data_IF_064490842430
#
_entry.id   IF_064490842430
#
_cell.length_a   1.000
_cell.length_b   1.000
_cell.length_c   1.000
_cell.angle_alpha   90.00
_cell.angle_beta   90.00
_cell.angle_gamma   90.00
#
_symmetry.space_group_name_H-M   'P 1'
#
loop_
_entity.id
_entity.type
_entity.pdbx_description
1 polymer ?
#
# COMPACT_ATOMS: atom_id res chain seq x y z
N UNK A 1 12.56 22.19 -17.09
CA UNK A 1 11.73 20.86 -17.23
C UNK A 1 10.78 20.29 -17.87
N UNK A 2 10.29 19.68 -18.72
CA UNK A 2 9.25 19.55 -19.36
C UNK A 2 8.44 18.28 -18.55
N UNK A 3 7.35 18.39 -17.85
CA UNK A 3 6.68 16.89 -16.79
C UNK A 3 5.52 15.94 -17.96
N UNK A 4 5.35 16.37 -19.33
CA UNK A 4 4.72 16.21 -19.93
C UNK A 4 5.21 15.68 -21.33
N UNK A 5 5.69 14.12 -22.03
CA UNK A 5 5.89 13.57 -22.66
C UNK A 5 5.03 13.48 -24.28
N UNK A 6 3.84 13.65 -23.96
CA UNK A 6 2.47 13.37 -25.41
C UNK A 6 2.81 11.70 -25.40
N UNK A 7 3.80 11.49 -25.10
CA UNK A 7 3.82 9.69 -25.72
C UNK A 7 2.51 8.87 -25.42
N UNK A 8 2.08 9.18 -24.09
CA UNK A 8 0.99 8.58 -23.83
C UNK A 8 -1.03 8.92 -24.35
N UNK A 9 -0.29 10.12 -25.08
CA UNK A 9 -2.00 10.45 -25.56
C UNK A 9 -2.60 9.84 -26.26
N UNK A 10 -2.12 8.70 -27.31
CA UNK A 10 -2.88 7.22 -28.00
C UNK A 10 -3.14 6.08 -26.56
N UNK A 11 -3.40 6.72 -25.63
CA UNK A 11 -3.93 5.89 -24.47
C UNK A 11 -2.53 4.35 -24.44
N UNK A 12 -1.96 4.15 -24.18
CA UNK A 12 -0.78 3.54 -23.92
C UNK A 12 0.25 3.95 -23.21
N UNK A 13 1.01 3.23 -22.51
CA UNK A 13 2.04 3.38 -21.82
C UNK A 13 3.48 2.59 -21.52
N UNK A 14 4.39 3.10 -21.03
CA UNK A 14 5.66 1.93 -20.86
C UNK A 14 5.78 1.65 -19.95
N UNK A 15 6.10 0.20 -20.05
CA UNK A 15 6.68 -0.35 -19.03
C UNK A 15 8.07 -0.41 -18.54
N UNK A 16 8.83 -0.49 -17.28
CA UNK A 16 10.36 -0.46 -17.34
C UNK A 16 11.05 -1.82 -17.94
N UNK A 17 11.86 -1.42 -18.75
CA UNK A 17 12.81 -2.51 -19.48
C UNK A 17 12.01 -3.07 -20.01
N UNK A 18 10.68 -2.33 -20.63
CA UNK A 18 9.73 -3.13 -21.78
C UNK A 18 9.11 -2.83 -22.66
N UNK A 19 8.08 -3.42 -23.36
CA UNK A 19 7.33 -2.81 -24.75
C UNK A 19 6.53 -1.75 -23.61
N UNK A 20 5.12 -1.27 -24.85
CA UNK A 20 4.27 -0.35 -24.09
C UNK A 20 2.79 -1.41 -24.52
N UNK A 21 2.35 -0.92 -23.15
CA UNK A 21 0.86 -1.66 -22.66
C UNK A 21 -0.55 -0.70 -22.72
N UNK A 22 -1.79 -1.03 -23.19
CA UNK A 22 -3.16 -0.16 -22.75
C UNK A 22 -3.02 0.13 -21.37
N UNK A 23 -2.90 1.46 -21.25
CA UNK A 23 -3.21 2.19 -20.22
C UNK A 23 -4.33 1.37 -19.14
N UNK A 24 -5.52 0.70 -19.57
CA UNK A 24 -6.19 0.36 -19.26
C UNK A 24 -6.15 -1.66 -18.75
N UNK A 25 -4.69 -1.25 -18.63
CA UNK A 25 -4.25 -3.33 -18.62
C UNK A 25 -4.21 -3.75 -17.08
N UNK A 26 -3.90 -4.66 -16.74
CA UNK A 26 -3.69 -5.15 -15.71
C UNK A 26 -2.47 -4.32 -14.89
N UNK A 27 -1.53 -4.25 -15.46
CA UNK A 27 -0.06 -3.94 -14.88
C UNK A 27 -0.24 -2.52 -14.24
N UNK A 28 -0.43 -1.25 -15.39
CA UNK A 28 -0.93 -0.51 -15.40
C UNK A 28 -2.20 -0.17 -13.98
N UNK A 29 -3.16 -0.90 -14.29
CA UNK A 29 -3.80 -0.93 -12.91
C UNK A 29 -3.71 -0.69 -11.22
N UNK A 30 -2.73 -2.05 -11.32
CA UNK A 30 -2.13 -2.64 -9.85
C UNK A 30 -1.10 -1.55 -9.60
N UNK A 31 0.00 -1.40 -10.78
CA UNK A 31 0.71 -0.61 -10.07
C UNK A 31 0.38 0.99 -9.78
N UNK A 32 -1.08 1.87 -10.72
CA UNK A 32 -1.92 2.66 -10.30
C UNK A 32 -2.34 2.93 -8.70
N UNK A 33 -2.60 1.67 -8.41
CA UNK A 33 -3.39 1.67 -7.43
C UNK A 33 -2.83 1.37 -6.38
N UNK A 34 -1.02 1.23 -6.47
CA UNK A 34 -0.22 0.99 -5.64
C UNK A 34 -0.03 2.73 -5.01
N UNK A 35 0.03 3.42 -6.26
CA UNK A 35 0.38 4.89 -6.25
C UNK A 35 -0.85 5.37 -5.49
N UNK A 36 -1.80 4.67 -5.87
CA UNK A 36 -3.08 5.75 -5.30
C UNK A 36 -2.92 5.70 -3.21
N UNK A 37 -2.52 4.19 -2.98
CA UNK A 37 -2.40 4.10 -2.01
C UNK A 37 -1.47 4.23 -1.14
N UNK A 38 -0.18 4.96 -1.86
CA UNK A 38 1.22 6.13 -1.29
C UNK A 38 0.42 7.49 -1.24
N UNK A 39 -0.38 8.09 -2.32
CA UNK A 39 -0.72 8.73 -1.57
C UNK A 39 -1.96 9.01 -0.87
N UNK A 40 -3.03 8.39 -0.69
CA UNK A 40 -3.72 7.75 0.66
C UNK A 40 -3.15 7.82 2.23
N UNK A 41 -1.86 6.88 1.82
CA UNK A 41 -1.04 7.38 3.01
C UNK A 41 -0.19 8.66 3.19
N UNK A 42 -0.10 8.98 2.54
CA UNK A 42 0.65 10.57 2.69
C UNK A 42 -0.37 11.97 2.80
N UNK A 43 -1.88 11.63 2.74
CA UNK A 43 -3.06 12.26 3.36
C UNK A 43 -2.53 11.58 5.56
N UNK A 44 -2.91 10.90 5.57
CA UNK A 44 -2.15 10.38 6.80
C UNK A 44 -0.96 10.88 7.74
N UNK A 45 0.19 10.61 6.69
CA UNK A 45 1.33 11.16 7.12
C UNK A 45 1.34 13.03 7.68
N UNK A 46 0.37 13.75 6.52
CA UNK A 46 0.27 15.12 6.56
C UNK A 46 -0.48 15.31 8.06
N UNK A 47 -1.35 14.34 8.69
CA UNK A 47 -2.07 14.34 9.60
C UNK A 47 -1.21 13.66 10.97
N UNK A 48 -0.37 13.48 10.85
CA UNK A 48 0.71 12.61 12.05
C UNK A 48 1.52 13.92 12.53
N UNK A 49 2.10 13.92 13.66
CA UNK A 49 2.85 14.41 14.22
C UNK A 49 4.28 14.62 13.95
N UNK A 50 4.44 15.44 12.85
CA UNK A 50 5.86 15.72 12.77
C UNK A 50 7.18 15.41 13.22
N UNK A 51 7.86 14.30 13.35
CA UNK A 51 9.12 13.49 13.87
C UNK A 51 8.46 12.24 15.01
N UNK A 52 7.17 12.35 14.97
CA UNK A 52 6.71 11.26 15.55
C UNK A 52 6.64 9.98 15.09
N UNK A 53 6.29 8.87 15.94
CA UNK A 53 6.72 7.29 15.81
C UNK A 53 5.89 7.28 14.21
N UNK A 54 4.55 7.88 13.91
CA UNK A 54 3.54 7.24 12.92
C UNK A 54 3.99 7.84 11.83
N UNK A 55 4.57 9.18 12.14
CA UNK A 55 4.97 10.21 10.82
C UNK A 55 5.89 8.95 10.59
N UNK A 56 7.56 9.06 11.01
CA UNK A 56 8.39 7.85 10.66
C UNK A 56 7.80 6.66 9.60
N UNK A 57 7.04 5.75 10.44
CA UNK A 57 6.74 4.74 9.48
C UNK A 57 5.80 4.63 8.79
N UNK A 58 4.91 5.93 8.23
CA UNK A 58 3.74 6.17 7.11
C UNK A 58 4.83 6.49 5.95
N UNK A 59 6.03 7.34 6.77
CA UNK A 59 6.81 7.33 5.79
C UNK A 59 7.73 6.72 4.98
N UNK A 60 8.28 5.66 5.67
CA UNK A 60 8.93 4.38 5.05
C UNK A 60 7.75 3.29 4.36
N UNK A 61 6.91 3.61 4.89
CA UNK A 61 5.67 2.68 4.03
C UNK A 61 5.23 3.11 2.24
N UNK A 62 5.44 4.50 2.26
CA UNK A 62 5.11 5.01 1.14
C UNK A 62 6.30 4.93 0.24
N UNK A 63 7.83 4.97 0.57
CA UNK A 63 9.12 4.69 -0.14
C UNK A 63 8.78 3.16 0.09
N UNK A 64 8.53 2.10 0.76
CA UNK A 64 8.03 0.95 -0.04
C UNK A 64 7.05 0.72 -0.83
N UNK A 65 6.38 1.09 -0.75
CA UNK A 65 5.30 1.53 -1.78
C UNK A 65 6.01 1.94 -3.23
N UNK A 66 6.89 2.60 -3.17
CA UNK A 66 7.25 3.17 -3.84
C UNK A 66 8.13 1.99 -5.27
N UNK A 67 8.88 1.13 -4.20
CA UNK A 67 9.55 -0.43 -4.76
C UNK A 67 8.57 -1.16 -5.13
N UNK A 68 7.12 -1.33 -4.23
CA UNK A 68 6.43 -2.09 -5.28
C UNK A 68 5.63 -1.80 -6.10
N UNK A 69 5.71 -0.35 -6.19
CA UNK A 69 5.16 0.20 -8.00
C UNK A 69 6.29 0.03 -8.91
N UNK A 70 7.55 0.35 -8.52
CA UNK A 70 8.96 -0.41 -9.57
C UNK A 70 8.46 -1.82 -10.38
N UNK A 71 8.19 -2.67 -9.34
CA UNK A 71 8.01 -4.24 -9.30
C UNK A 71 7.30 -4.30 -10.52
N UNK A 72 5.89 -3.95 -9.93
CA UNK A 72 4.67 -3.93 -10.72
C UNK A 72 5.00 -3.34 -12.10
N UNK A 73 5.60 -2.80 -12.18
CA UNK A 73 5.85 -1.26 -13.52
C UNK A 73 6.68 -1.57 -14.46
N UNK A 74 7.95 -2.55 -13.83
CA UNK A 74 8.33 -3.90 -14.94
C UNK A 74 8.36 -5.18 -15.84
N UNK A 75 8.19 -5.37 -16.94
CA UNK A 75 7.91 -5.99 -17.78
C UNK A 75 8.47 -7.34 -17.01
N UNK A 76 7.66 -8.33 -17.06
CA UNK A 76 7.64 -9.68 -17.11
C UNK A 76 8.79 -10.11 -17.40
N UNK A 77 9.56 -10.16 -18.54
CA UNK A 77 10.64 -11.08 -18.96
C UNK A 77 11.95 -9.97 -18.67
N UNK A 78 11.47 -8.87 -17.86
CA UNK A 78 12.88 -7.81 -17.58
C UNK A 78 12.54 -8.11 -15.68
N UNK A 79 12.12 -8.80 -15.24
CA UNK A 79 12.27 -9.38 -13.68
C UNK A 79 13.61 -9.52 -13.06
N UNK A 80 14.52 -10.23 -13.94
CA UNK A 80 15.95 -10.46 -13.54
C UNK A 80 16.58 -8.87 -13.38
N UNK A 81 15.94 -8.38 -13.78
CA UNK A 81 17.30 -6.68 -13.48
C UNK A 81 16.43 -5.90 -12.36
N UNK A 82 15.55 -6.59 -11.79
CA UNK A 82 15.01 -5.77 -10.37
C UNK A 82 16.15 -6.16 -9.35
N UNK A 83 16.22 -5.13 -8.37
CA UNK A 83 17.48 -5.03 -7.02
C UNK A 83 16.56 -4.72 -5.84
N UNK A 84 17.05 -6.08 -5.00
CA UNK A 84 16.26 -6.37 -3.93
C UNK A 84 16.26 -4.73 -3.11
N UNK A 85 15.03 -4.70 -2.23
CA UNK A 85 14.73 -3.23 -1.46
C UNK A 85 15.30 -1.87 -2.07
N UNK A 86 15.12 -2.01 -3.78
CA UNK A 86 14.84 -0.96 -4.30
C UNK A 86 13.95 -1.10 -5.46
N UNK A 87 13.99 -1.89 -6.23
CA UNK A 87 12.95 -2.14 -7.27
C UNK A 87 12.03 -3.77 -7.27
N UNK A 88 12.65 -4.21 -5.99
CA UNK A 88 11.83 -5.51 -5.69
C UNK A 88 11.81 -5.58 -4.23
N UNK A 89 10.37 -5.85 -3.92
CA UNK A 89 10.02 -6.50 -2.50
C UNK A 89 10.76 -7.80 -1.95
N UNK A 90 11.03 -7.43 -0.76
CA UNK A 90 11.97 -8.20 -0.08
C UNK A 90 11.03 -9.08 1.07
N UNK A 91 11.20 -10.43 1.40
CA UNK A 91 10.68 -10.72 2.82
C UNK A 91 11.12 -9.85 3.60
N UNK A 92 12.33 -9.59 4.59
CA UNK A 92 13.11 -8.65 5.11
C UNK A 92 11.61 -7.65 5.48
N UNK A 93 11.07 -7.22 4.54
CA UNK A 93 10.13 -5.68 3.99
C UNK A 93 8.78 -6.73 4.61
N UNK A 94 8.50 -7.90 4.60
CA UNK A 94 7.60 -9.00 5.16
C UNK A 94 7.75 -8.76 7.01
N UNK A 95 8.18 -9.36 7.32
CA UNK A 95 8.94 -9.18 8.40
C UNK A 95 8.83 -8.28 9.21
N UNK A 96 9.20 -7.23 8.77
CA UNK A 96 9.30 -5.80 9.02
C UNK A 96 7.51 -5.20 9.49
N UNK A 97 6.51 -5.54 8.25
CA UNK A 97 5.12 -5.26 8.65
C UNK A 97 4.76 -5.80 9.94
N UNK A 98 5.33 -7.14 9.87
CA UNK A 98 4.49 -8.21 10.92
C UNK A 98 4.94 -7.63 12.16
N UNK A 99 6.76 -7.36 12.65
CA UNK A 99 7.17 -6.43 13.52
C UNK A 99 6.32 -5.20 13.88
N UNK A 100 5.92 -4.40 12.98
CA UNK A 100 5.37 -3.46 13.30
C UNK A 100 3.60 -2.90 13.75
N UNK A 101 2.85 -4.74 13.56
CA UNK A 101 1.51 -4.60 14.07
C UNK A 101 1.85 -5.44 15.30
N UNK A 102 2.41 -6.32 15.73
CA UNK A 102 3.07 -6.59 17.00
C UNK A 102 3.27 -5.53 17.98
N UNK A 103 3.84 -4.60 17.07
CA UNK A 103 4.64 -3.38 18.00
C UNK A 103 3.37 -2.25 18.64
N UNK A 104 2.25 -2.13 17.40
CA UNK A 104 1.41 -1.34 17.61
C UNK A 104 0.40 -2.03 18.67
N UNK A 105 0.02 -3.16 18.19
CA UNK A 105 -1.29 -4.21 18.81
C UNK A 105 -0.87 -4.32 20.22
N UNK A 106 0.36 -4.53 20.90
CA UNK A 106 0.83 -4.56 22.50
C UNK A 106 0.56 -3.37 22.71
N UNK A 107 0.39 -1.98 22.22
CA UNK A 107 -0.42 -0.81 22.82
C UNK A 107 -2.15 -0.38 23.05
N UNK A 108 -2.71 -1.69 22.27
CA UNK A 108 -4.02 -1.24 21.48
C UNK A 108 -5.04 -2.17 22.10
N UNK A 109 -5.53 -2.01 23.02
CA UNK A 109 -6.62 -3.15 23.60
C UNK A 109 -7.84 -2.92 22.24
N UNK A 110 -8.26 -3.80 21.64
CA UNK A 110 -9.03 -4.06 20.76
C UNK A 110 -10.41 -4.26 21.19
N UNK A 111 -11.59 -4.20 21.03
CA UNK A 111 -12.56 -4.02 21.40
C UNK A 111 -13.44 -5.02 20.87
N UNK A 112 -14.33 -6.01 21.29
CA UNK A 112 -14.89 -7.46 21.09
C UNK A 112 -15.81 -6.93 19.47
N UNK A 113 -16.13 -5.68 18.73
CA UNK A 113 -16.68 -5.19 17.86
C UNK A 113 -15.86 -4.39 17.07
N UNK A 114 -16.83 -4.48 15.63
CA UNK A 114 -16.06 -3.96 14.74
C UNK A 114 -15.84 -2.25 15.30
N UNK A 115 -15.18 -1.77 15.10
CA UNK A 115 -14.64 0.21 14.98
C UNK A 115 -15.10 0.44 13.70
N UNK A 116 -16.12 1.85 14.13
CA UNK A 116 -16.58 2.65 13.14
C UNK A 116 -15.34 3.67 13.03
N UNK A 117 -15.11 3.76 11.58
CA UNK A 117 -13.73 4.31 11.56
C UNK A 117 -14.10 5.99 11.56
N UNK A 118 -12.87 6.78 12.12
CA UNK A 118 -13.42 8.23 12.15
C UNK A 118 -12.97 8.86 13.36
N UNK A 119 -12.42 7.92 14.12
CA UNK A 119 -12.53 8.67 15.85
C UNK A 119 -11.64 10.04 15.95
N UNK A 120 -10.33 9.51 15.26
CA UNK A 120 -9.63 11.00 15.03
C UNK A 120 -9.39 10.87 13.70
N UNK A 121 -8.92 12.68 13.10
CA UNK A 121 -9.05 12.59 11.67
C UNK A 121 -7.48 12.12 11.03
N UNK A 122 -6.64 11.80 12.12
CA UNK A 122 -5.55 10.78 11.49
C UNK A 122 -5.79 9.02 11.29
N UNK A 123 -6.38 8.86 12.39
CA UNK A 123 -7.22 7.23 12.00
C UNK A 123 -8.23 6.91 11.10
N UNK A 124 -8.70 7.88 10.79
CA UNK A 124 -9.93 7.98 9.10
C UNK A 124 -8.96 8.18 8.15
N UNK A 125 -8.04 8.62 8.28
CA UNK A 125 -7.26 8.94 6.86
C UNK A 125 -6.10 7.75 6.76
N UNK A 126 -6.18 7.11 7.98
CA UNK A 126 -5.21 5.73 8.08
C UNK A 126 -6.14 4.60 7.76
N UNK A 127 -7.67 4.46 7.96
CA UNK A 127 -8.68 3.70 7.19
C UNK A 127 -9.12 3.81 5.75
N UNK A 128 -8.47 4.58 5.03
CA UNK A 128 -9.12 5.27 3.83
C UNK A 128 -7.57 4.70 3.17
N UNK A 129 -6.58 5.31 4.01
CA UNK A 129 -5.69 3.97 2.61
C UNK A 129 -5.81 2.76 3.21
N UNK A 130 -5.97 2.11 4.22
CA UNK A 130 -5.96 0.83 4.36
C UNK A 130 -6.96 -0.02 3.01
N UNK A 131 -8.02 0.59 2.92
CA UNK A 131 -8.72 0.72 1.54
C UNK A 131 -8.16 0.70 0.54
N UNK A 132 -7.49 1.90 0.15
CA UNK A 132 -6.65 1.97 -0.79
C UNK A 132 -5.12 0.79 -1.17
N UNK A 133 -4.73 0.13 0.15
CA UNK A 133 -3.97 -0.81 -0.09
C UNK A 133 -4.88 -1.81 -0.42
N UNK A 134 -5.74 -2.45 0.19
CA UNK A 134 -6.56 -3.41 -0.02
C UNK A 134 -7.04 -3.70 -1.36
N UNK A 135 -7.36 -2.49 -2.36
CA UNK A 135 -7.48 -2.10 -3.70
C UNK A 135 -6.58 -2.35 -4.82
N UNK A 136 -5.22 -1.74 -3.87
CA UNK A 136 -4.07 -2.30 -4.83
C UNK A 136 -3.90 -4.50 -4.65
N UNK A 137 -3.69 -4.95 -3.70
CA UNK A 137 -3.85 -5.90 -3.38
C UNK A 137 -4.59 -6.97 -4.13
N UNK A 138 -6.09 -6.58 -4.50
CA UNK A 138 -7.12 -7.13 -5.41
C UNK A 138 -6.20 -7.13 -6.61
N UNK A 139 -5.84 -5.98 -7.49
CA UNK A 139 -5.01 -5.60 -8.40
C UNK A 139 -4.07 -6.86 -9.27
N UNK A 140 -2.93 -7.18 -7.91
CA UNK A 140 -1.88 -7.87 -7.83
C UNK A 140 -1.92 -9.10 -7.94
N UNK A 141 -3.19 -9.37 -7.15
CA UNK A 141 -4.12 -11.04 -7.10
C UNK A 141 -4.36 -11.15 -8.35
N UNK A 142 -5.12 -10.20 -8.82
CA UNK A 142 -5.57 -10.56 -10.43
C UNK A 142 -4.00 -10.81 -11.45
N UNK A 143 -3.10 -10.15 -11.36
CA UNK A 143 -2.28 -10.59 -12.07
C UNK A 143 -1.33 -11.54 -11.65
N UNK A 144 -1.61 -12.03 -10.69
CA UNK A 144 -0.92 -13.46 -10.14
C UNK A 144 -1.94 -14.45 -11.05
N UNK A 145 -3.26 -14.57 -10.68
CA UNK A 145 -4.01 -15.14 -11.37
C UNK A 145 -4.13 -15.28 -12.73
N UNK A 146 -3.52 -14.19 -13.27
CA UNK A 146 -3.31 -14.61 -14.59
C UNK A 146 -1.93 -14.88 -15.41
N UNK A 147 -1.05 -15.15 -14.55
CA UNK A 147 0.03 -15.48 -14.64
C UNK A 147 1.35 -14.52 -15.01
N UNK A 148 0.77 -13.42 -14.47
CA UNK A 148 1.48 -11.97 -15.13
C UNK A 148 2.66 -11.68 -13.44
N UNK A 149 2.73 -12.31 -12.81
CA UNK A 149 3.36 -12.13 -11.76
C UNK A 149 4.53 -13.27 -11.56
N UNK A 150 5.71 -12.09 -11.43
CA UNK A 150 6.80 -13.06 -11.01
C UNK A 150 6.98 -14.07 -10.23
N UNK A 151 6.70 -13.14 -8.85
CA UNK A 151 6.88 -13.40 -7.92
C UNK A 151 5.91 -13.02 -6.60
N UNK A 152 5.84 -14.09 -5.63
CA UNK A 152 4.09 -13.28 -4.62
C UNK A 152 4.22 -12.70 -3.78
N UNK A 153 5.93 -12.14 -3.19
CA UNK A 153 6.09 -11.88 -2.42
C UNK A 153 5.55 -10.11 -2.45
N UNK A 154 5.47 -9.34 -3.77
CA UNK A 154 5.07 -8.38 -3.12
C UNK A 154 3.37 -8.41 -3.05
N UNK A 155 2.35 -9.61 -3.23
CA UNK A 155 0.70 -9.61 -2.97
C UNK A 155 1.10 -9.92 -1.30
N UNK A 156 2.08 -10.54 -1.09
CA UNK A 156 2.21 -10.95 0.32
C UNK A 156 2.13 -9.53 1.73
N UNK A 157 3.14 -8.72 0.69
CA UNK A 157 3.71 -7.37 0.78
C UNK A 157 1.82 -6.70 1.26
N UNK A 158 1.83 -6.55 0.08
CA UNK A 158 0.33 -5.60 0.46
C UNK A 158 -0.80 -5.81 1.38
N UNK A 159 -1.08 -7.53 1.49
CA UNK A 159 -2.15 -8.05 1.90
C UNK A 159 -1.41 -7.47 3.54
N UNK A 160 0.07 -8.13 4.45
CA UNK A 160 0.24 -7.27 5.46
C UNK A 160 0.49 -6.17 5.63
N UNK A 161 0.50 -4.87 4.75
CA UNK A 161 0.44 -3.49 4.69
C UNK A 161 -0.96 -3.51 5.18
N UNK A 162 -1.58 -3.90 4.55
CA UNK A 162 -3.05 -3.79 4.97
C UNK A 162 -3.06 -3.82 6.37
N UNK A 163 -2.86 -5.04 7.07
CA UNK A 163 -2.57 -5.18 8.76
C UNK A 163 -2.09 -4.44 9.60
N UNK A 164 -0.96 -3.87 8.88
CA UNK A 164 0.03 -2.94 9.77
C UNK A 164 -0.88 -1.59 9.79
N UNK A 165 -1.03 -0.97 8.65
CA UNK A 165 -2.43 0.60 8.74
C UNK A 165 -3.08 0.28 9.58
N UNK A 166 -3.91 -1.20 9.33
CA UNK A 166 -5.23 -1.27 10.38
C UNK A 166 -4.63 -0.94 12.01
N UNK A 167 -3.18 -1.53 12.23
CA UNK A 167 -2.88 -1.81 13.99
C UNK A 167 -2.71 -0.35 13.81
N UNK A 168 -2.47 0.13 12.98
CA UNK A 168 -1.73 2.18 13.24
C UNK A 168 -3.09 3.08 13.01
N UNK A 169 -3.84 2.63 12.47
CA UNK A 169 -5.31 3.48 12.65
C UNK A 169 -5.99 2.95 14.28
N UNK A 170 -5.89 2.40 15.07
CA UNK A 170 -6.25 1.87 15.83
C UNK A 170 -5.12 2.44 17.15
N UNK A 171 -4.52 2.21 16.90
CA UNK A 171 -3.30 2.67 17.98
C UNK A 171 -3.30 4.48 17.72
N UNK A 172 -4.05 5.21 16.65
CA UNK A 172 -4.03 6.50 16.29
C UNK A 172 -5.69 7.48 16.90
N UNK A 173 -6.40 6.07 17.35
CA UNK A 173 -7.40 6.30 17.80
C UNK A 173 -8.08 6.86 19.05
N UNK A 174 -9.51 7.05 19.13
CA UNK A 174 -9.48 7.57 20.64
C UNK A 174 -9.67 6.61 21.62
N UNK A 175 -9.48 6.30 22.67
CA UNK A 175 -9.50 5.25 23.49
C UNK A 175 -10.79 4.43 23.85
N UNK A 176 -12.29 5.27 23.63
CA UNK A 176 -13.05 4.60 23.64
C UNK A 176 -13.71 5.27 21.84
N UNK A 177 -13.67 4.22 21.18
CA UNK A 177 -13.92 4.48 19.35
C UNK A 177 -15.51 4.14 19.45
N UNK A 178 -15.98 4.79 18.51
CA UNK A 178 -17.74 4.35 18.09
C UNK A 178 -17.42 2.92 17.32
N UNK A 179 -18.46 2.25 18.00
CA UNK A 179 -18.81 0.84 17.61
C UNK A 179 -19.92 -0.04 16.91
N UNK A 180 -19.82 -0.62 16.18
CA UNK A 180 -21.03 -1.13 15.19
C UNK A 180 -21.60 -1.98 16.29
N UNK A 181 -23.08 -1.71 16.59
CA UNK A 181 -23.94 -1.84 16.90
C UNK A 181 -24.63 -2.61 15.93
N UNK A 182 -24.50 -4.09 15.46
CA UNK A 182 -25.21 -4.68 14.67
C UNK A 182 -26.93 -5.17 15.46
N UNK A 183 -27.76 -4.46 14.16
CA UNK A 183 -29.19 -4.94 14.55
C UNK A 183 -29.14 -6.30 15.44
N UNK A 184 -29.08 -6.74 16.39
CA UNK A 184 -29.33 -8.19 16.92
C UNK A 184 -30.78 -8.47 16.62
#
# INVERSE_FOLDING_TARGET
MKIYTRKGDDGTTGLWYGGRVPKFGGRPEAYGSVDEAASALGLARAAAERGGELYADILRLQNELFVAGAELATAPEAAGRLQAGVSKVTPDMVDRLESDIDRYMDRVELPPKFVIPGGTELSARLDVARAAVRRAERRVAELKAEGDLADDTVLTYLNRLSDAVYAMARFADEPEPELFEGRG
#
